data_IF_816832910141
#
_entry.id   IF_816832910141
#
_cell.length_a   1.000
_cell.length_b   1.000
_cell.length_c   1.000
_cell.angle_alpha   90.00
_cell.angle_beta   90.00
_cell.angle_gamma   90.00
#
_symmetry.space_group_name_H-M   'P 1'
#
loop_
_entity.id
_entity.type
_entity.pdbx_description
1 polymer ?
#
# COMPACT_ATOMS: atom_id res chain seq x y z
N UNK A 1 -28.19 13.43 3.91
CA UNK A 1 -28.05 13.23 2.53
C UNK A 1 -26.85 12.04 1.84
N UNK A 2 -26.77 11.08 3.11
CA UNK A 2 -25.04 10.33 2.85
C UNK A 2 -26.00 8.71 1.77
N UNK A 3 -27.11 8.66 1.59
CA UNK A 3 -27.58 7.50 1.29
C UNK A 3 -27.48 7.12 -0.63
N UNK A 4 -27.16 8.58 -1.34
CA UNK A 4 -26.90 8.79 -2.67
C UNK A 4 -25.80 8.03 -3.08
N UNK A 5 -24.96 7.49 -2.41
CA UNK A 5 -23.72 6.95 -2.84
C UNK A 5 -23.27 5.59 -3.43
N UNK A 6 -23.81 4.76 -2.97
CA UNK A 6 -23.88 3.08 -3.18
C UNK A 6 -24.88 2.71 -4.43
N UNK A 7 -24.16 3.05 -5.20
CA UNK A 7 -24.76 2.82 -6.59
C UNK A 7 -24.35 1.02 -6.59
N UNK A 8 -25.88 0.18 -6.92
CA UNK A 8 -26.14 -1.09 -6.80
C UNK A 8 -24.72 -1.77 -7.59
N UNK A 9 -23.56 -2.44 -7.82
CA UNK A 9 -22.57 -2.64 -8.23
C UNK A 9 -23.37 -3.74 -8.74
N UNK A 10 -23.93 -3.61 -9.61
CA UNK A 10 -24.16 -4.59 -11.03
C UNK A 10 -22.20 -5.41 -11.87
N UNK A 11 -22.14 -6.60 -10.91
CA UNK A 11 -20.94 -6.87 -11.65
C UNK A 11 -21.11 -7.27 -13.28
N UNK A 12 -19.90 -7.00 -14.02
CA UNK A 12 -19.57 -7.24 -15.21
C UNK A 12 -19.95 -8.37 -15.83
N UNK A 13 -20.34 -9.15 -16.62
CA UNK A 13 -20.14 -10.25 -17.31
C UNK A 13 -19.05 -10.46 -17.33
N UNK A 14 -18.79 -11.21 -17.06
CA UNK A 14 -17.37 -11.62 -17.73
C UNK A 14 -17.44 -12.30 -18.81
N UNK A 15 -17.21 -11.99 -19.74
CA UNK A 15 -16.98 -13.14 -21.06
C UNK A 15 -16.03 -14.57 -21.16
N UNK A 16 -15.52 -15.38 -20.97
CA UNK A 16 -15.49 -16.61 -21.32
C UNK A 16 -15.09 -16.99 -22.46
N UNK A 17 -13.43 -16.93 -23.09
CA UNK A 17 -12.44 -16.82 -23.86
C UNK A 17 -12.96 -18.33 -24.76
N UNK A 18 -13.01 -18.15 -25.57
CA UNK A 18 -13.02 -19.70 -26.46
C UNK A 18 -11.61 -20.23 -26.56
N UNK A 19 -11.28 -21.42 -25.96
CA UNK A 19 -10.26 -22.69 -26.38
C UNK A 19 -8.89 -22.70 -26.11
N UNK A 20 -8.08 -23.70 -26.00
CA UNK A 20 -8.49 -24.63 -24.52
C UNK A 20 -8.62 -24.21 -23.47
N UNK A 21 -9.74 -23.90 -23.36
CA UNK A 21 -10.13 -23.65 -21.57
C UNK A 21 -10.62 -25.20 -21.42
N UNK A 22 -10.33 -25.89 -20.25
CA UNK A 22 -10.62 -26.98 -19.79
C UNK A 22 -11.88 -26.20 -19.00
N UNK A 23 -13.08 -27.07 -18.88
CA UNK A 23 -14.38 -25.70 -18.22
C UNK A 23 -14.03 -25.68 -16.73
N UNK A 24 -14.46 -25.09 -15.82
CA UNK A 24 -14.25 -25.51 -14.57
C UNK A 24 -14.94 -26.17 -14.12
N UNK A 25 -14.44 -27.69 -13.14
CA UNK A 25 -15.50 -28.32 -12.86
C UNK A 25 -16.24 -28.10 -11.99
N UNK A 26 -17.34 -29.00 -11.84
CA UNK A 26 -18.81 -28.70 -10.71
C UNK A 26 -18.19 -29.22 -9.84
N UNK A 27 -19.28 -28.01 -8.34
CA UNK A 27 -18.70 -28.49 -7.16
C UNK A 27 -19.37 -30.16 -7.03
N UNK A 28 -20.16 -30.80 -7.54
CA UNK A 28 -19.90 -32.54 -7.49
C UNK A 28 -18.86 -32.87 -8.16
N UNK A 29 -18.22 -32.27 -9.08
CA UNK A 29 -16.79 -32.98 -9.65
C UNK A 29 -16.25 -33.01 -8.76
N UNK A 30 -15.60 -31.69 -8.26
CA UNK A 30 -14.31 -31.50 -6.91
C UNK A 30 -15.02 -32.28 -6.25
N UNK A 31 -15.71 -32.53 -5.34
CA UNK A 31 -16.06 -33.34 -4.16
C UNK A 31 -16.82 -34.84 -4.48
N UNK A 32 -16.46 -35.16 -5.83
CA UNK A 32 -16.39 -36.40 -5.92
C UNK A 32 -15.96 -37.67 -5.25
N UNK A 33 -16.67 -38.15 -4.18
CA UNK A 33 -16.01 -39.60 -3.50
C UNK A 33 -15.07 -38.61 -2.18
N UNK A 34 -15.28 -37.47 -1.75
CA UNK A 34 -14.95 -36.98 -1.01
C UNK A 34 -16.31 -37.34 0.39
N UNK A 35 -15.60 -37.58 1.64
CA UNK A 35 -16.60 -37.80 2.09
C UNK A 35 -17.32 -36.87 3.15
N UNK A 36 -18.70 -36.94 3.87
CA UNK A 36 -19.44 -35.48 3.69
C UNK A 36 -19.00 -34.71 4.90
N UNK A 37 -18.44 -34.99 5.66
CA UNK A 37 -17.65 -34.15 6.89
C UNK A 37 -16.62 -33.08 5.86
N UNK A 38 -16.21 -34.15 5.56
CA UNK A 38 -14.99 -33.25 4.56
C UNK A 38 -15.45 -31.92 3.57
N UNK A 39 -16.62 -32.31 2.90
CA UNK A 39 -16.90 -31.68 1.83
C UNK A 39 -17.85 -30.42 2.64
N UNK A 40 -18.73 -30.88 3.70
CA UNK A 40 -19.22 -29.55 4.61
C UNK A 40 -18.18 -28.78 4.68
N UNK A 41 -17.45 -28.83 5.79
CA UNK A 41 -16.32 -27.52 5.89
C UNK A 41 -15.30 -27.03 4.68
N UNK A 42 -15.29 -28.19 3.62
CA UNK A 42 -14.88 -27.47 2.35
C UNK A 42 -16.00 -26.26 1.87
N UNK A 43 -17.25 -26.46 1.84
CA UNK A 43 -18.34 -25.71 0.79
C UNK A 43 -18.69 -24.91 2.30
N UNK A 44 -17.94 -24.78 3.55
CA UNK A 44 -18.38 -24.14 4.58
C UNK A 44 -16.90 -22.41 3.94
N UNK A 45 -15.97 -23.01 4.04
CA UNK A 45 -14.60 -22.48 3.89
C UNK A 45 -14.91 -21.90 2.62
N UNK A 46 -15.60 -22.46 1.53
CA UNK A 46 -16.02 -21.77 0.04
C UNK A 46 -16.25 -20.68 0.15
N UNK A 47 -17.93 -20.58 1.39
CA UNK A 47 -18.59 -19.52 1.89
C UNK A 47 -18.23 -18.44 2.50
N UNK A 48 -17.01 -18.85 2.80
CA UNK A 48 -16.37 -17.59 4.10
C UNK A 48 -15.49 -16.94 3.11
N UNK A 49 -14.64 -17.76 1.80
CA UNK A 49 -13.64 -17.15 0.85
C UNK A 49 -13.63 -16.88 -0.34
N UNK A 50 -14.69 -17.46 -0.90
CA UNK A 50 -14.77 -17.69 -2.47
C UNK A 50 -15.40 -16.29 -2.67
N UNK A 51 -14.60 -15.37 -3.47
CA UNK A 51 -14.64 -14.09 -4.03
C UNK A 51 -16.10 -13.78 -4.62
N UNK A 52 -16.77 -14.75 -4.92
CA UNK A 52 -18.42 -14.55 -5.39
C UNK A 52 -18.88 -13.88 -4.32
N UNK A 53 -19.01 -14.42 -3.46
CA UNK A 53 -19.42 -14.00 -1.82
C UNK A 53 -19.11 -13.14 -1.43
N UNK A 54 -18.13 -12.51 -1.96
CA UNK A 54 -16.79 -11.49 -0.63
C UNK A 54 -17.81 -10.47 -0.88
N UNK A 55 -18.45 -9.67 -2.08
CA UNK A 55 -19.22 -8.39 -2.28
C UNK A 55 -19.95 -7.88 -1.45
N UNK A 56 -20.90 -9.12 -0.82
CA UNK A 56 -21.98 -8.83 0.48
C UNK A 56 -22.03 -9.06 1.71
N UNK A 57 -20.69 -8.74 2.13
CA UNK A 57 -20.06 -9.00 2.97
C UNK A 57 -19.81 -7.46 3.83
N UNK A 58 -20.36 -7.20 5.42
CA UNK A 58 -19.75 -6.08 5.90
C UNK A 58 -18.37 -5.80 5.06
N UNK A 59 -18.26 -4.36 4.60
CA UNK A 59 -16.69 -3.92 4.51
C UNK A 59 -16.28 -3.31 6.44
N UNK A 60 -14.70 -3.98 6.54
CA UNK A 60 -14.72 -3.55 7.82
C UNK A 60 -14.23 -1.96 8.23
N UNK A 61 -13.87 -1.53 7.20
CA UNK A 61 -13.68 0.15 7.39
C UNK A 61 -14.66 0.45 6.65
N UNK A 62 -15.41 0.07 6.78
CA UNK A 62 -16.96 1.18 6.10
C UNK A 62 -17.08 2.80 6.63
N UNK A 63 -16.95 3.21 6.23
CA UNK A 63 -17.14 4.76 6.83
C UNK A 63 -15.79 5.33 7.70
N UNK A 64 -14.85 5.21 7.00
CA UNK A 64 -13.37 5.47 7.45
C UNK A 64 -13.18 6.30 5.89
N UNK A 65 -12.58 7.65 6.31
CA UNK A 65 -11.89 8.31 5.31
C UNK A 65 -10.48 8.68 5.06
N UNK A 66 -9.82 7.83 4.02
CA UNK A 66 -8.37 8.26 3.21
C UNK A 66 -7.98 8.87 2.62
N UNK A 67 -7.53 10.27 3.19
CA UNK A 67 -6.31 11.01 1.77
C UNK A 67 -5.34 10.39 1.42
N UNK A 68 -4.59 10.12 0.79
CA UNK A 68 -3.65 9.44 0.06
C UNK A 68 -2.87 11.14 -1.12
N UNK A 69 -2.48 11.76 -0.13
CA UNK A 69 -1.10 12.48 -0.76
C UNK A 69 -0.37 11.75 -1.28
N UNK A 70 -0.14 10.99 -1.32
CA UNK A 70 1.22 9.82 -1.63
C UNK A 70 1.60 10.82 -3.44
N UNK A 71 2.98 10.84 -3.93
CA UNK A 71 3.16 11.19 -5.07
C UNK A 71 4.45 10.09 -5.64
N UNK A 72 4.63 9.86 -6.98
CA UNK A 72 6.08 9.08 -7.37
C UNK A 72 6.22 8.10 -6.24
N UNK A 73 5.74 7.34 -5.15
CA UNK A 73 5.80 6.49 -4.77
C UNK A 73 5.01 5.66 -4.51
N UNK A 74 5.45 3.91 -4.50
CA UNK A 74 4.41 2.89 -4.41
C UNK A 74 3.91 2.51 -2.95
N UNK A 75 5.12 2.97 -1.75
CA UNK A 75 4.83 2.51 -0.61
C UNK A 75 3.66 3.36 -0.18
N UNK A 76 3.33 4.55 -0.48
CA UNK A 76 1.91 5.35 -0.50
C UNK A 76 0.67 4.86 -0.65
N UNK A 77 0.71 4.54 -2.06
CA UNK A 77 -0.33 4.03 -2.82
C UNK A 77 -0.70 2.07 -2.56
N UNK A 78 0.44 1.21 -2.04
CA UNK A 78 0.02 0.35 -1.64
C UNK A 78 -0.46 0.39 -0.02
N UNK A 79 -0.12 0.95 0.85
CA UNK A 79 -0.75 1.53 2.06
C UNK A 79 -1.66 1.69 1.98
N UNK A 80 -2.67 3.05 0.50
CA UNK A 80 -3.81 3.20 0.86
C UNK A 80 -5.00 2.35 0.31
N UNK A 81 -4.27 1.54 -0.63
CA UNK A 81 -4.89 0.14 -1.37
C UNK A 81 -5.34 -0.78 -0.35
N UNK A 82 -4.62 -1.34 1.06
CA UNK A 82 -5.52 -1.89 1.75
C UNK A 82 -6.83 -1.04 2.44
N UNK A 83 -6.57 0.05 3.11
CA UNK A 83 -7.78 0.64 3.27
C UNK A 83 -8.90 0.28 2.13
N UNK A 84 -8.69 1.06 0.94
CA UNK A 84 -9.64 0.92 0.05
C UNK A 84 -10.30 -0.67 -0.65
N UNK A 85 -9.06 -1.25 -0.27
CA UNK A 85 -9.87 -2.91 -0.55
C UNK A 85 -10.40 -3.66 0.96
N UNK A 86 -10.21 -2.97 2.08
CA UNK A 86 -11.01 -3.31 3.15
C UNK A 86 -12.23 -2.16 3.48
N UNK A 87 -13.20 -1.31 2.32
CA UNK A 87 -13.56 -0.52 2.25
C UNK A 87 -14.22 1.16 3.10
N UNK A 88 -12.99 1.21 3.30
CA UNK A 88 -12.58 2.86 3.39
C UNK A 88 -12.48 3.83 2.12
N UNK A 89 -13.03 4.90 2.53
CA UNK A 89 -13.30 6.18 1.07
C UNK A 89 -12.14 6.51 1.33
N UNK A 90 -11.41 6.35 0.10
CA UNK A 90 -9.33 6.51 -0.39
C UNK A 90 -10.01 7.57 -1.05
N UNK A 91 -9.36 8.21 -0.64
CA UNK A 91 -9.25 9.67 -2.27
C UNK A 91 -7.41 9.83 -2.08
N UNK A 92 -7.41 9.72 -3.66
CA UNK A 92 -5.87 10.12 -3.66
C UNK A 92 -5.86 11.77 -4.36
N UNK A 93 -4.93 12.15 -3.67
CA UNK A 93 -4.75 13.63 -3.78
C UNK A 93 -3.58 13.91 -4.57
N UNK A 94 -4.14 14.28 -6.03
CA UNK A 94 -2.48 13.84 -7.20
C UNK A 94 -2.40 15.76 -7.50
N UNK A 95 -0.83 16.12 -7.48
CA UNK A 95 -0.60 17.10 -7.94
C UNK A 95 -1.09 17.40 -9.58
N UNK A 96 -0.53 19.02 -9.84
CA UNK A 96 -1.32 19.11 -11.50
C UNK A 96 -0.46 18.02 -12.21
N UNK A 97 -1.58 17.75 -13.32
CA UNK A 97 -0.31 16.66 -14.40
C UNK A 97 -0.20 15.06 -13.72
N UNK A 98 -1.23 14.73 -12.45
CA UNK A 98 -1.30 13.63 -11.84
C UNK A 98 -0.24 12.95 -11.56
N UNK A 99 -0.25 11.97 -10.89
CA UNK A 99 0.98 11.03 -10.08
C UNK A 99 1.67 10.51 -11.24
N UNK A 100 3.45 10.89 -10.94
CA UNK A 100 4.01 10.14 -12.12
C UNK A 100 3.50 8.91 -12.23
N UNK A 101 3.66 7.96 -11.09
CA UNK A 101 3.77 6.54 -12.03
C UNK A 101 2.65 6.46 -12.66
N UNK A 102 1.45 7.20 -12.96
CA UNK A 102 0.73 6.89 -14.00
C UNK A 102 1.34 6.94 -15.62
N UNK A 103 2.81 7.19 -15.67
CA UNK A 103 3.24 7.00 -16.77
C UNK A 103 4.34 5.85 -16.42
N UNK A 104 4.41 5.43 -15.23
CA UNK A 104 5.56 3.98 -15.61
C UNK A 104 5.03 2.90 -16.21
N UNK A 105 6.00 2.35 -17.13
CA UNK A 105 5.34 1.29 -17.87
C UNK A 105 6.93 0.57 -18.05
N UNK A 106 6.56 -0.68 -18.35
CA UNK A 106 7.67 -1.61 -18.36
C UNK A 106 8.81 -1.25 -19.27
N UNK A 107 9.96 -1.22 -19.15
CA UNK A 107 11.02 -0.60 -20.17
C UNK A 107 10.88 0.90 -20.81
N UNK A 108 9.76 1.84 -20.13
CA UNK A 108 9.08 2.95 -20.67
C UNK A 108 8.41 3.04 -22.28
N UNK A 109 7.74 1.53 -22.04
CA UNK A 109 7.66 1.25 -23.57
C UNK A 109 5.96 1.25 -23.57
N UNK A 110 5.07 2.69 -24.09
CA UNK A 110 4.18 3.14 -24.66
C UNK A 110 3.19 2.62 -24.65
N UNK A 111 3.35 1.19 -25.55
CA UNK A 111 2.70 0.30 -25.79
C UNK A 111 2.24 -1.21 -24.99
N UNK A 112 2.80 -1.02 -23.79
CA UNK A 112 2.07 -1.06 -22.42
C UNK A 112 1.01 -0.33 -21.76
N UNK A 113 0.54 0.63 -21.92
CA UNK A 113 0.10 1.29 -21.04
C UNK A 113 -1.51 1.08 -21.69
N UNK A 114 -2.17 0.93 -20.69
CA UNK A 114 -3.61 0.81 -20.55
C UNK A 114 -4.33 2.57 -21.15
N UNK A 115 -5.43 2.08 -21.69
CA UNK A 115 -5.97 3.09 -22.46
C UNK A 115 -7.26 3.16 -21.88
N UNK A 116 -7.90 3.89 -21.21
CA UNK A 116 -9.10 4.44 -20.73
C UNK A 116 -10.39 4.80 -21.73
N UNK A 117 -11.25 4.83 -21.80
CA UNK A 117 -12.37 5.00 -23.08
C UNK A 117 -12.57 6.53 -23.23
N UNK A 118 -11.87 7.71 -21.97
CA UNK A 118 -11.74 8.69 -22.64
C UNK A 118 -10.46 9.16 -23.21
N UNK A 119 -9.55 7.94 -24.18
CA UNK A 119 -8.15 7.90 -24.28
C UNK A 119 -7.10 8.45 -23.29
N UNK A 120 -7.18 8.38 -22.45
CA UNK A 120 -6.89 8.72 -21.28
C UNK A 120 -5.30 7.13 -21.26
N UNK A 121 -4.34 7.34 -21.13
CA UNK A 121 -3.16 6.46 -20.89
C UNK A 121 -2.63 6.62 -19.56
N UNK A 122 -2.59 5.12 -18.77
CA UNK A 122 -1.76 4.57 -17.36
C UNK A 122 -1.51 3.75 -17.41
N UNK A 123 -0.52 3.33 -16.83
CA UNK A 123 0.75 2.56 -16.60
C UNK A 123 0.55 1.52 -15.56
N UNK A 124 0.33 0.28 -15.65
CA UNK A 124 -0.22 -0.95 -15.56
C UNK A 124 0.26 -0.88 -13.88
N UNK A 125 1.12 -0.36 -13.03
CA UNK A 125 1.76 0.17 -11.84
C UNK A 125 1.14 1.07 -11.16
N UNK A 126 0.54 2.17 -11.50
CA UNK A 126 -0.23 2.88 -10.96
C UNK A 126 -2.03 2.24 -11.14
N UNK A 127 -2.28 1.59 -11.88
CA UNK A 127 -3.83 1.22 -11.79
C UNK A 127 -3.75 -0.22 -11.23
N UNK A 128 -2.86 -0.73 -10.77
CA UNK A 128 -2.46 -1.91 -9.90
C UNK A 128 -2.81 -1.82 -8.49
N UNK A 129 -2.41 -0.43 -7.78
CA UNK A 129 -2.75 0.04 -6.49
C UNK A 129 -4.09 0.83 -6.55
N UNK A 130 -4.19 1.80 -7.71
CA UNK A 130 -5.16 2.91 -7.70
C UNK A 130 -6.90 2.50 -7.97
N UNK A 131 -6.81 0.76 -7.66
CA UNK A 131 -8.11 0.07 -7.48
C UNK A 131 -9.06 0.70 -6.02
N UNK A 132 -10.63 0.67 -6.70
CA UNK A 132 -11.56 1.13 -5.38
C UNK A 132 -11.27 2.51 -4.92
N UNK A 133 -10.61 3.10 -5.55
CA UNK A 133 -9.90 5.08 -5.01
C UNK A 133 -10.51 5.77 -5.67
N UNK A 134 -10.94 6.87 -5.24
CA UNK A 134 -11.17 7.93 -5.79
C UNK A 134 -9.52 8.99 -6.15
N UNK A 135 -9.76 9.54 -6.98
CA UNK A 135 -8.62 10.62 -7.59
C UNK A 135 -9.20 12.07 -7.95
N UNK A 136 -8.00 13.20 -7.21
CA UNK A 136 -8.89 14.48 -7.48
C UNK A 136 -7.39 15.00 -7.44
N UNK A 137 -7.19 15.82 -8.30
CA UNK A 137 -6.03 16.70 -8.43
C UNK A 137 -6.08 18.11 -7.51
N UNK A 138 -5.22 18.31 -6.95
CA UNK A 138 -4.91 19.23 -5.62
C UNK A 138 -3.49 20.08 -5.52
N UNK A 139 -3.05 21.41 -5.89
CA UNK A 139 -1.54 21.96 -5.95
C UNK A 139 -1.19 22.08 -4.40
N UNK A 140 -0.99 21.66 -3.56
CA UNK A 140 -0.36 21.87 -2.43
C UNK A 140 0.23 22.98 -2.13
N UNK A 141 1.23 22.85 -3.32
CA UNK A 141 2.51 23.75 -3.34
C UNK A 141 1.78 25.20 -3.46
N UNK A 142 0.54 25.91 -3.77
CA UNK A 142 -0.03 27.05 -3.68
C UNK A 142 -1.01 26.91 -2.27
N UNK A 143 -0.78 28.43 -1.78
CA UNK A 143 -1.54 28.54 -0.84
C UNK A 143 -3.43 28.34 -0.51
N UNK A 144 -3.60 28.36 -1.80
CA UNK A 144 -5.42 28.15 -2.44
C UNK A 144 -5.68 26.54 -2.18
N UNK A 145 -4.62 25.91 -2.50
CA UNK A 145 -4.81 24.09 -2.35
C UNK A 145 -4.31 24.10 -0.52
N UNK A 146 -3.58 24.28 -0.31
CA UNK A 146 -3.59 24.52 1.46
C UNK A 146 -4.61 24.44 2.10
N UNK A 147 -5.04 25.64 2.02
CA UNK A 147 -6.44 26.13 2.36
C UNK A 147 -7.85 25.11 2.26
N UNK A 148 -7.95 24.67 1.10
CA UNK A 148 -9.13 23.60 0.97
C UNK A 148 -8.58 21.97 1.40
N UNK A 149 -7.02 21.68 1.11
CA UNK A 149 -6.97 20.28 2.03
C UNK A 149 -7.76 20.99 3.81
N UNK A 150 -7.03 22.15 4.23
CA UNK A 150 -7.35 22.78 5.98
C UNK A 150 -8.93 22.43 5.70
N UNK A 151 -9.83 22.85 4.84
CA UNK A 151 -11.03 22.38 5.22
C UNK A 151 -11.65 21.32 5.36
N UNK A 152 -11.08 20.73 4.65
CA UNK A 152 -11.28 19.16 4.65
C UNK A 152 -10.92 18.25 5.71
N UNK A 153 -9.75 18.79 6.08
CA UNK A 153 -9.35 17.54 7.20
C UNK A 153 -10.12 17.14 8.39
N UNK A 154 -11.11 18.20 9.19
CA UNK A 154 -12.07 18.07 10.39
C UNK A 154 -12.89 16.50 9.76
N UNK A 155 -12.49 15.91 8.09
CA UNK A 155 -13.73 14.56 7.85
C UNK A 155 -12.52 13.61 7.59
N UNK A 156 -11.63 13.81 7.42
CA UNK A 156 -10.06 12.63 7.35
C UNK A 156 -10.05 11.91 8.44
N UNK A 157 -10.02 10.92 8.46
CA UNK A 157 -9.30 9.57 9.58
C UNK A 157 -8.00 9.62 9.32
N UNK A 158 -7.26 9.44 8.34
CA UNK A 158 -6.64 9.07 7.94
C UNK A 158 -5.64 10.27 7.43
N UNK A 159 -4.22 10.66 6.73
CA UNK A 159 -3.83 11.53 6.11
C UNK A 159 -2.49 10.42 5.24
N UNK A 160 -2.23 10.47 4.20
CA UNK A 160 -0.41 9.36 3.85
C UNK A 160 -0.51 9.96 3.34
N UNK A 161 1.49 10.78 3.28
CA UNK A 161 2.20 11.62 2.85
C UNK A 161 3.31 11.19 2.69
N UNK A 162 3.83 10.70 1.35
CA UNK A 162 5.39 10.97 1.50
C UNK A 162 6.87 11.45 1.25
N UNK A 163 6.05 13.15 1.80
CA UNK A 163 7.16 14.26 1.10
C UNK A 163 8.60 14.40 2.32
N UNK A 164 9.72 15.20 1.43
CA UNK A 164 10.75 15.47 1.84
C UNK A 164 10.67 15.69 3.44
N UNK A 165 11.46 14.95 4.16
CA UNK A 165 11.44 15.61 5.87
C UNK A 165 10.66 17.32 5.89
N UNK A 166 10.06 16.95 6.75
CA UNK A 166 9.73 18.64 7.10
C UNK A 166 9.24 19.29 5.90
N UNK A 167 8.81 18.80 5.13
CA UNK A 167 8.14 19.91 3.65
C UNK A 167 6.86 20.15 3.93
N UNK A 168 5.72 19.45 4.22
CA UNK A 168 4.65 19.40 4.83
C UNK A 168 4.61 20.30 6.02
N UNK A 169 5.65 19.87 6.81
CA UNK A 169 5.24 21.38 8.11
C UNK A 169 5.88 22.50 7.87
N UNK A 170 6.58 22.86 7.00
CA UNK A 170 6.64 24.20 6.12
C UNK A 170 5.81 24.76 5.58
N UNK A 171 4.85 24.00 5.33
CA UNK A 171 3.86 24.30 3.77
C UNK A 171 2.57 24.73 5.26
N UNK A 172 2.82 24.26 6.56
CA UNK A 172 1.66 24.31 7.18
C UNK A 172 0.80 23.78 7.06
N UNK A 173 1.08 21.95 6.59
CA UNK A 173 -0.13 21.26 6.55
C UNK A 173 0.71 19.70 6.98
N UNK A 174 1.89 19.55 8.17
CA UNK A 174 2.11 18.42 8.29
C UNK A 174 1.42 18.22 9.57
N UNK A 175 1.88 17.02 10.28
CA UNK A 175 1.08 16.38 12.09
C UNK A 175 0.86 17.27 12.43
N UNK A 176 1.85 18.42 12.91
CA UNK A 176 1.59 19.87 13.75
C UNK A 176 0.83 20.58 13.48
N UNK A 177 0.51 20.82 12.37
CA UNK A 177 -0.97 21.93 12.22
C UNK A 177 -1.94 21.32 12.08
N UNK A 178 -2.20 19.77 11.04
CA UNK A 178 -3.21 19.59 10.83
C UNK A 178 -4.19 18.54 12.01
N UNK A 179 -3.12 18.24 13.12
CA UNK A 179 -3.69 17.66 14.47
C UNK A 179 -4.57 18.74 15.02
N UNK A 180 -4.10 19.87 15.20
CA UNK A 180 -4.91 21.55 15.50
C UNK A 180 -6.01 21.23 15.58
N UNK A 181 -6.37 21.27 14.07
CA UNK A 181 -7.39 20.95 13.09
C UNK A 181 -8.24 19.73 13.63
N UNK A 182 -7.61 19.10 13.30
CA UNK A 182 -8.67 18.02 13.52
C UNK A 182 -7.60 16.83 14.78
N UNK A 183 -7.77 17.14 15.85
CA UNK A 183 -7.22 16.33 16.78
C UNK A 183 -7.45 14.64 16.93
N UNK A 184 -8.44 14.54 15.86
CA UNK A 184 -8.67 12.75 16.07
C UNK A 184 -8.14 12.40 14.22
N UNK A 185 -7.19 12.93 13.60
CA UNK A 185 -6.20 12.40 12.63
C UNK A 185 -4.87 11.58 12.93
N UNK A 186 -5.06 10.60 11.97
CA UNK A 186 -4.09 9.94 12.09
C UNK A 186 -3.45 10.48 11.00
N UNK A 187 -2.17 10.60 11.20
CA UNK A 187 -0.82 10.94 10.16
C UNK A 187 -0.29 9.96 9.59
N UNK A 188 0.08 9.39 8.58
CA UNK A 188 0.79 8.21 8.60
C UNK A 188 1.82 8.91 6.89
N UNK A 189 3.12 9.24 7.44
CA UNK A 189 4.36 9.41 6.64
C UNK A 189 5.29 8.06 6.17
N UNK A 190 5.09 7.98 4.86
CA UNK A 190 5.85 6.83 4.52
C UNK A 190 6.98 7.42 3.72
N UNK A 191 8.20 6.38 3.62
CA UNK A 191 9.03 6.92 2.76
C UNK A 191 10.19 5.27 2.74
N UNK A 192 11.58 5.80 2.01
CA UNK A 192 12.58 4.35 2.71
C UNK A 192 13.43 4.60 3.57
N UNK A 193 13.73 5.71 3.75
CA UNK A 193 15.11 5.68 5.24
C UNK A 193 14.39 6.82 6.28
N UNK A 194 13.12 7.26 6.42
CA UNK A 194 12.46 7.89 7.43
C UNK A 194 12.87 9.61 7.44
N UNK A 195 12.87 9.88 8.36
CA UNK A 195 12.92 11.47 8.77
C UNK A 195 13.78 12.09 9.69
N UNK A 196 14.34 10.85 10.40
CA UNK A 196 15.12 11.02 11.52
C UNK A 196 16.52 10.74 11.19
N UNK A 197 17.67 10.76 12.58
CA UNK A 197 18.72 9.96 12.12
C UNK A 197 19.84 10.73 11.53
N UNK A 198 20.91 9.87 10.87
CA UNK A 198 22.26 10.23 9.95
C UNK A 198 21.76 10.66 8.11
N UNK A 199 20.34 9.95 8.16
CA UNK A 199 19.79 9.60 6.82
C UNK A 199 18.94 10.50 6.19
N UNK A 200 18.28 11.02 7.80
CA UNK A 200 16.99 11.84 6.99
C UNK A 200 16.95 12.89 6.20
N UNK A 201 18.70 13.37 5.84
CA UNK A 201 18.58 14.62 4.46
C UNK A 201 18.95 13.60 3.43
N UNK A 202 18.75 12.67 2.89
CA UNK A 202 18.55 11.71 2.26
C UNK A 202 17.61 10.38 2.24
N UNK A 203 16.67 10.80 2.53
CA UNK A 203 15.41 9.97 3.17
C UNK A 203 15.43 8.60 1.69
N UNK A 204 15.63 8.66 0.41
CA UNK A 204 15.67 7.82 -0.34
C UNK A 204 14.28 8.27 -1.80
N UNK A 205 14.40 8.37 -2.50
CA UNK A 205 13.15 8.56 -3.15
C UNK A 205 12.51 7.28 -4.10
N UNK A 206 13.34 6.20 -4.11
CA UNK A 206 12.83 4.87 -4.90
C UNK A 206 13.46 3.32 -3.47
N UNK A 207 12.34 2.58 -4.15
CA UNK A 207 12.16 1.26 -3.02
C UNK A 207 14.06 0.48 -2.84
N UNK A 208 15.10 0.76 -4.30
CA UNK A 208 16.14 0.30 -4.39
C UNK A 208 17.28 0.83 -3.01
N UNK A 209 16.59 2.25 -2.82
CA UNK A 209 17.72 2.74 -1.81
C UNK A 209 17.17 2.16 -0.77
N UNK A 210 16.03 1.69 -0.27
CA UNK A 210 16.12 0.97 1.46
C UNK A 210 16.04 -0.58 1.08
N UNK A 211 16.10 -1.22 -0.05
CA UNK A 211 16.86 -2.31 -0.27
C UNK A 211 18.05 -2.55 0.37
N UNK A 212 19.05 -1.35 -0.32
CA UNK A 212 20.46 -1.59 -0.34
C UNK A 212 20.75 -0.95 1.39
N UNK A 213 20.00 -0.16 2.08
CA UNK A 213 20.28 0.24 3.56
C UNK A 213 19.98 -0.43 4.83
N UNK A 214 19.26 -1.41 4.33
CA UNK A 214 19.34 -2.82 5.60
C UNK A 214 19.71 -4.27 5.61
N UNK A 215 20.74 -4.21 4.42
CA UNK A 215 21.50 -5.85 4.66
C UNK A 215 20.91 -6.71 3.98
N UNK A 216 19.64 -6.75 3.14
CA UNK A 216 18.82 -7.31 2.43
C UNK A 216 19.42 -7.75 1.24
N UNK A 217 20.33 -6.60 0.51
CA UNK A 217 20.99 -6.80 -0.90
C UNK A 217 22.49 -7.47 -0.62
N UNK A 218 22.86 -7.65 0.60
CA UNK A 218 24.15 -8.06 1.10
C UNK A 218 23.80 -10.05 1.60
N UNK A 219 22.82 -10.25 2.39
CA UNK A 219 22.24 -11.25 2.49
C UNK A 219 21.97 -11.91 1.40
N UNK A 220 21.06 -11.56 -0.16
CA UNK A 220 20.64 -12.23 -1.38
C UNK A 220 21.90 -12.49 -2.45
N UNK A 221 21.07 -13.50 -3.27
CA UNK A 221 21.66 -14.13 -4.65
C UNK A 221 22.85 -15.22 -4.11
N UNK A 222 23.84 -15.20 -5.03
CA UNK A 222 24.81 -16.33 -5.00
C UNK A 222 25.82 -16.48 -3.76
N UNK A 223 25.86 -17.51 -3.07
CA UNK A 223 27.48 -17.53 -2.38
C UNK A 223 28.78 -17.13 -3.14
N UNK A 224 29.69 -16.43 -2.14
CA UNK A 224 30.93 -15.82 -2.34
C UNK A 224 31.67 -17.21 -2.91
N UNK A 225 31.60 -18.14 -2.10
CA UNK A 225 32.23 -19.36 -3.38
C UNK A 225 31.53 -19.96 -4.54
N UNK A 226 30.15 -18.98 -5.18
CA UNK A 226 29.85 -19.33 -6.38
C UNK A 226 29.98 -17.94 -7.10
N UNK A 227 30.65 -17.43 -7.44
CA UNK A 227 31.44 -15.81 -7.86
C UNK A 227 30.52 -14.65 -7.47
N UNK A 228 29.41 -14.58 -6.35
CA UNK A 228 29.24 -13.72 -4.85
C UNK A 228 28.58 -12.21 -5.50
N UNK A 229 28.00 -12.42 -6.32
CA UNK A 229 27.05 -10.81 -6.59
C UNK A 229 25.53 -10.56 -5.79
N UNK A 230 25.80 -9.57 -4.85
CA UNK A 230 24.89 -9.44 -3.83
C UNK A 230 23.31 -8.61 -4.93
N UNK A 231 22.28 -9.63 -4.77
CA UNK A 231 21.11 -9.29 -5.61
C UNK A 231 20.08 -8.68 -5.20
N UNK A 232 19.28 -7.68 -5.26
CA UNK A 232 18.38 -7.12 -5.10
C UNK A 232 16.68 -7.99 -5.41
N UNK A 233 15.80 -7.50 -4.45
CA UNK A 233 14.46 -8.11 -5.53
C UNK A 233 13.97 -7.51 -6.68
N UNK A 234 13.89 -8.26 -7.30
CA UNK A 234 13.40 -7.91 -8.88
C UNK A 234 11.73 -7.32 -8.89
N UNK A 235 10.98 -7.00 -7.53
CA UNK A 235 9.74 -6.41 -7.24
C UNK A 235 10.37 -5.11 -6.35
N UNK A 236 9.43 -4.04 -6.34
CA UNK A 236 9.15 -3.44 -5.33
C UNK A 236 8.86 -4.03 -3.94
N UNK A 237 10.25 -4.46 -3.15
CA UNK A 237 10.03 -5.38 -1.58
C UNK A 237 9.41 -4.36 -1.08
N UNK A 238 10.60 -3.21 -0.52
CA UNK A 238 10.42 -2.04 0.44
C UNK A 238 9.41 -1.44 0.23
N UNK A 239 8.46 -0.76 -0.89
CA UNK A 239 7.66 -0.61 -0.44
C UNK A 239 6.38 -1.38 -0.60
N UNK A 240 6.22 -2.58 -0.73
CA UNK A 240 5.27 -3.18 -0.77
C UNK A 240 5.07 -3.77 0.61
N UNK A 241 6.18 -4.17 1.84
CA UNK A 241 6.28 -4.81 2.87
C UNK A 241 6.03 -3.38 3.57
N UNK A 242 6.87 -2.38 3.43
CA UNK A 242 6.56 -0.80 4.17
C UNK A 242 5.13 -0.13 4.53
N UNK A 243 4.58 -0.18 2.94
CA UNK A 243 3.15 0.19 2.93
C UNK A 243 2.36 -0.68 3.62
N UNK A 244 2.11 -2.05 3.83
CA UNK A 244 1.41 -2.67 4.60
C UNK A 244 1.91 -3.13 6.14
N UNK A 245 2.93 -2.96 6.55
CA UNK A 245 3.29 -1.99 8.12
C UNK A 245 2.73 -0.93 8.27
N UNK A 246 3.08 0.71 7.33
CA UNK A 246 2.19 1.66 7.57
C UNK A 246 0.36 1.57 7.69
N UNK A 247 -0.27 0.63 6.72
CA UNK A 247 -1.38 0.40 7.08
C UNK A 247 -1.86 -0.63 8.60
N UNK A 248 -1.39 -1.13 9.00
CA UNK A 248 -0.89 -2.63 10.24
C UNK A 248 -0.97 -1.04 10.97
N UNK A 249 0.00 0.11 11.19
CA UNK A 249 0.21 1.24 12.11
C UNK A 249 -0.70 2.42 11.97
N UNK A 250 -1.03 2.07 11.42
CA UNK A 250 -2.12 3.12 11.21
C UNK A 250 -3.76 2.47 11.51
N UNK A 251 -3.84 1.40 11.06
CA UNK A 251 -5.27 1.04 11.89
C UNK A 251 -5.26 0.56 13.16
N UNK A 252 -3.92 0.50 14.09
CA UNK A 252 -3.37 0.27 15.27
C UNK A 252 -3.69 1.65 15.83
N UNK A 253 -3.29 2.55 14.93
CA UNK A 253 -3.58 4.22 15.80
C UNK A 253 -5.79 4.27 15.92
N UNK A 254 -5.83 3.95 14.51
CA UNK A 254 -7.93 3.70 14.60
C UNK A 254 -8.28 2.90 15.68
N UNK A 255 -8.07 2.17 15.85
CA UNK A 255 -8.30 1.41 16.75
C UNK A 255 -7.90 1.94 18.75
N UNK A 256 -6.33 2.41 18.79
CA UNK A 256 -6.14 3.25 19.92
C UNK A 256 -6.87 4.33 20.10
N UNK A 257 -7.26 5.43 19.17
CA UNK A 257 -8.44 6.47 18.91
C UNK A 257 -9.52 6.26 19.57
N UNK A 258 -10.51 5.33 18.66
CA UNK A 258 -11.65 4.31 19.35
C UNK A 258 -11.95 4.41 20.38
N UNK A 259 -11.05 3.40 21.34
CA UNK A 259 -10.94 2.25 22.31
C UNK A 259 -10.33 3.37 23.51
N UNK A 260 -9.55 3.80 23.17
CA UNK A 260 -8.76 4.21 24.67
C UNK A 260 -8.09 5.90 24.74
N UNK A 261 -7.58 6.34 23.54
CA UNK A 261 -6.93 7.33 23.25
C UNK A 261 -7.92 8.83 23.24
N UNK A 262 -9.15 8.77 22.39
CA UNK A 262 -10.10 9.58 22.08
C UNK A 262 -9.53 10.73 20.90
N UNK A 263 -8.04 10.53 21.25
CA UNK A 263 -7.27 11.32 19.67
C UNK A 263 -6.21 10.47 18.74
N UNK A 264 -6.14 11.31 17.38
CA UNK A 264 -5.05 10.13 16.48
C UNK A 264 -4.01 10.54 17.13
N UNK A 265 -2.96 9.69 16.57
CA UNK A 265 -1.69 9.98 16.22
C UNK A 265 -0.57 9.91 14.81
N UNK A 266 0.46 10.31 15.25
CA UNK A 266 1.58 10.75 13.91
C UNK A 266 2.11 9.21 13.94
N UNK A 267 2.20 8.00 12.66
CA UNK A 267 2.91 7.18 12.02
C UNK A 267 3.83 7.47 11.29
N UNK A 268 4.92 6.76 11.56
CA UNK A 268 6.18 7.09 10.41
C UNK A 268 5.98 5.51 10.31
N UNK A 269 6.33 5.14 8.51
CA UNK A 269 6.87 3.61 8.65
C UNK A 269 7.72 3.43 7.58
N UNK A 270 9.09 3.02 7.55
CA UNK A 270 9.88 3.13 6.28
C UNK A 270 9.80 1.87 5.40
N UNK A 271 10.68 1.87 4.67
CA UNK A 271 10.35 0.64 3.73
C UNK A 271 11.93 -0.14 4.19
N UNK A 272 12.63 0.52 4.47
CA UNK A 272 13.97 -0.11 5.05
C UNK A 272 13.87 -0.39 6.70
N UNK A 273 13.24 -0.23 7.36
CA UNK A 273 12.86 -0.54 8.78
C UNK A 273 11.48 -2.21 8.93
N UNK A 274 10.96 -1.56 7.65
CA UNK A 274 10.23 -2.54 7.57
C UNK A 274 10.53 -4.27 7.35
N UNK A 275 11.23 -3.96 5.81
CA UNK A 275 12.17 -4.48 5.69
C UNK A 275 13.10 -5.23 7.00
N UNK A 276 13.19 -4.61 7.67
CA UNK A 276 14.33 -5.18 9.21
C UNK A 276 14.11 -6.60 10.01
N UNK A 277 12.73 -5.97 10.03
CA UNK A 277 11.53 -6.66 10.53
C UNK A 277 11.83 -8.22 10.66
N UNK A 278 11.95 -8.32 9.07
CA UNK A 278 11.72 -9.90 8.35
C UNK A 278 12.71 -10.29 7.67
N UNK A 279 14.13 -9.54 7.75
CA UNK A 279 15.18 -10.56 7.19
C UNK A 279 16.17 -11.21 7.65
N UNK A 280 14.88 -12.38 8.99
CA UNK A 280 15.46 -12.90 9.32
C UNK A 280 16.19 -12.62 10.78
N UNK A 281 17.31 -13.52 11.13
CA UNK A 281 18.29 -13.19 12.32
C UNK A 281 19.26 -12.71 11.85
N UNK A 282 19.67 -11.52 10.71
CA UNK A 282 20.70 -10.82 10.54
C UNK A 282 20.97 -9.54 11.39
N UNK A 283 20.01 -9.32 11.90
CA UNK A 283 20.66 -8.39 12.83
C UNK A 283 20.49 -8.89 14.56
N UNK A 284 20.15 -10.06 14.64
CA UNK A 284 20.25 -10.74 15.61
C UNK A 284 21.85 -11.28 15.53
N UNK A 285 22.42 -11.84 14.44
CA UNK A 285 23.83 -12.20 14.24
C UNK A 285 24.60 -10.82 14.66
N UNK A 286 24.69 -10.09 13.65
CA UNK A 286 25.18 -8.91 13.82
C UNK A 286 25.37 -8.61 15.30
N UNK A 287 24.08 -8.31 16.46
CA UNK A 287 24.23 -8.10 17.61
C UNK A 287 25.16 -9.51 18.53
N UNK A 288 25.33 -10.68 17.98
CA UNK A 288 26.16 -12.11 18.51
C UNK A 288 27.54 -11.33 18.88
N UNK A 289 27.91 -11.11 17.92
CA UNK A 289 29.64 -11.21 18.02
C UNK A 289 30.21 -9.41 16.57
N UNK A 290 29.21 -8.98 16.27
CA UNK A 290 29.92 -7.75 15.38
C UNK A 290 29.74 -8.35 13.78
N UNK A 291 29.96 -9.88 13.50
CA UNK A 291 30.27 -9.97 12.29
C UNK A 291 28.82 -10.18 11.71
N UNK A 292 29.09 -9.91 10.44
CA UNK A 292 28.05 -9.87 8.74
C UNK A 292 27.50 -11.14 8.70
N UNK A 293 26.24 -11.45 8.78
CA UNK A 293 25.79 -12.64 8.03
C UNK A 293 26.19 -12.88 6.29
N UNK A 294 26.65 -14.20 6.24
CA UNK A 294 27.37 -14.03 5.14
C UNK A 294 25.76 -14.83 4.10
N UNK A 295 25.96 -14.75 2.65
CA UNK A 295 24.99 -15.39 1.71
C UNK A 295 25.59 -16.42 1.24
N UNK A 296 23.88 -17.30 2.16
CA UNK A 296 23.55 -18.64 1.64
C UNK A 296 23.25 -18.89 0.44
N UNK A 297 22.62 -18.44 -0.52
CA UNK A 297 22.13 -18.76 -1.67
C UNK A 297 20.97 -19.57 -1.31
N UNK A 298 20.63 -20.70 -1.96
CA UNK A 298 19.55 -21.52 -2.32
C UNK A 298 19.24 -22.39 -0.89
N UNK A 299 20.58 -22.13 -0.18
CA UNK A 299 21.18 -23.43 1.22
C UNK A 299 19.70 -22.89 2.49
#
# INVERSE_FOLDING_TARGET
MAEKWRTEKKRPTIKVLPWPAIPTPTVEEVYAGVDEKRKEYSLWVESAVRQQFNADKPESLDGIRVLDCTANMNIGHWCSSHFSELGAEVIMVEPPGGDPTRQLTPFGRQEYMFEAKNGEKCGARFLAEARNKFSVTLNLETEEGRALLKKIIPQVDILIENAPPGHYDKLGIGYRQLSEINPRLVYLWVGQRGQWGPLKDDPGNLDPTAQCSMGFVHGTGAPVAFGGTPTRSGWWLCDQVGGTFAAIGAMAALYAREKFLGHGQFVECTGAEAVIRIIDYNWGWNGMDGSVRPRYGNW
#
